data_IF_329801771806
#
_entry.id   IF_329801771806
#
_cell.length_a   1.000
_cell.length_b   1.000
_cell.length_c   1.000
_cell.angle_alpha   90.00
_cell.angle_beta   90.00
_cell.angle_gamma   90.00
#
_symmetry.space_group_name_H-M   'P 1'
#
loop_
_entity.id
_entity.type
_entity.pdbx_description
1 polymer ?
#
# COMPACT_ATOMS: atom_id res chain seq x y z
N UNK A 1 -3.94 2.42 7.58
CA UNK A 1 -3.05 2.58 6.74
C UNK A 1 -3.02 1.44 5.69
N UNK A 2 -2.11 1.92 4.08
CA UNK A 2 -2.82 1.26 3.40
C UNK A 2 -1.72 0.74 2.40
N UNK A 3 -2.20 -1.10 1.87
CA UNK A 3 -0.95 -2.00 1.69
C UNK A 3 -0.93 -1.66 0.20
N UNK A 4 -0.08 -1.43 -1.00
CA UNK A 4 -0.02 -1.38 -1.82
C UNK A 4 0.17 -2.21 -2.58
N UNK A 5 -0.24 -3.24 -3.87
CA UNK A 5 -0.06 -4.36 -4.52
C UNK A 5 -0.30 -4.42 -5.92
N UNK A 6 0.68 -4.66 -6.62
CA UNK A 6 0.15 -5.05 -8.18
C UNK A 6 -0.86 -6.05 -8.51
N UNK A 7 -1.74 -5.72 -9.26
CA UNK A 7 -3.26 -6.87 -9.59
C UNK A 7 -2.48 -7.65 -10.74
N UNK A 8 -2.68 -8.73 -10.21
CA UNK A 8 -3.20 -10.03 -10.66
C UNK A 8 -2.77 -10.89 -11.99
N UNK A 9 -1.40 -10.97 -12.00
CA UNK A 9 -1.33 -12.76 -12.35
C UNK A 9 -0.17 -14.00 -11.97
N UNK A 10 -0.12 -12.91 -10.64
CA UNK A 10 0.62 -14.44 -9.92
C UNK A 10 -0.44 -14.42 -8.05
N UNK A 11 -1.35 -13.66 -7.84
CA UNK A 11 -2.46 -13.53 -6.67
C UNK A 11 -3.30 -14.67 -6.50
N UNK A 12 -3.91 -15.17 -7.71
CA UNK A 12 -4.67 -16.15 -7.40
C UNK A 12 -4.21 -17.34 -7.75
N UNK A 13 -3.69 -17.89 -6.10
CA UNK A 13 -3.32 -19.36 -5.71
C UNK A 13 -1.95 -19.06 -5.21
N UNK A 14 -1.08 -18.06 -4.72
CA UNK A 14 -0.29 -17.97 -3.99
C UNK A 14 -0.33 -17.58 -2.63
N UNK A 15 0.15 -19.00 -2.09
CA UNK A 15 -0.26 -18.71 -0.33
C UNK A 15 0.91 -17.97 0.44
N UNK A 16 1.62 -17.44 -0.12
CA UNK A 16 2.64 -16.53 0.35
C UNK A 16 2.28 -14.94 0.33
N UNK A 17 1.13 -14.51 -0.26
CA UNK A 17 0.73 -13.14 -0.25
C UNK A 17 -0.78 -13.36 0.70
N UNK A 18 -1.35 -14.24 0.77
CA UNK A 18 -2.10 -14.30 1.96
C UNK A 18 -1.73 -13.97 3.50
N UNK A 19 -0.60 -15.00 3.76
CA UNK A 19 -0.56 -15.48 4.86
C UNK A 19 0.38 -13.38 4.91
N UNK A 20 0.89 -13.39 4.34
CA UNK A 20 2.00 -11.83 4.64
C UNK A 20 0.50 -10.85 4.88
N UNK A 21 -0.37 -10.86 4.01
CA UNK A 21 -1.60 -9.89 4.20
C UNK A 21 -2.38 -10.22 5.63
N UNK A 22 -2.43 -11.79 6.24
CA UNK A 22 -3.50 -11.95 7.29
C UNK A 22 -2.29 -11.42 8.66
N UNK A 23 -0.63 -11.71 8.40
CA UNK A 23 0.07 -11.48 9.30
C UNK A 23 -0.05 -9.27 9.56
N UNK A 24 0.20 -9.33 8.32
CA UNK A 24 0.03 -7.59 9.05
C UNK A 24 -1.28 -6.85 9.88
N UNK A 25 -2.18 -7.62 8.82
CA UNK A 25 -3.82 -7.16 9.11
C UNK A 25 -3.49 -7.14 10.57
N UNK A 26 -3.41 -8.54 10.98
CA UNK A 26 -3.47 -9.26 12.08
C UNK A 26 -2.56 -7.84 13.56
N UNK A 27 -1.37 -7.76 13.45
CA UNK A 27 -0.78 -6.53 13.71
C UNK A 27 -1.07 -4.83 13.60
N UNK A 28 -1.68 -4.76 12.45
CA UNK A 28 -1.82 -3.62 12.36
C UNK A 28 -3.26 -3.72 13.29
N UNK A 29 -4.41 -4.44 13.53
CA UNK A 29 -5.56 -4.25 14.26
C UNK A 29 -4.99 -4.45 15.54
N UNK A 30 -3.92 -5.15 15.68
CA UNK A 30 -3.26 -5.09 17.71
C UNK A 30 -3.10 -3.50 16.94
N UNK A 31 -2.55 -3.33 16.85
CA UNK A 31 -2.11 -1.47 17.42
C UNK A 31 -2.99 -0.37 16.93
N UNK A 32 -4.70 -0.72 16.48
CA UNK A 32 -5.88 -0.04 16.32
C UNK A 32 -5.72 0.53 15.59
N UNK A 33 -5.10 0.30 14.21
CA UNK A 33 -4.58 0.42 12.87
C UNK A 33 -5.84 -0.36 11.82
N UNK A 34 -6.68 0.74 11.23
CA UNK A 34 -7.18 -0.24 9.79
C UNK A 34 -6.23 -0.21 8.89
N UNK A 35 -6.52 -1.67 8.02
CA UNK A 35 -5.35 -1.65 7.05
C UNK A 35 -6.58 -1.52 5.53
N UNK A 36 -6.13 -0.80 4.51
CA UNK A 36 -6.91 -0.67 2.93
C UNK A 36 -5.95 -1.63 2.20
N UNK A 37 -6.38 -2.64 1.70
CA UNK A 37 -5.51 -3.33 0.28
C UNK A 37 -6.20 -2.64 -0.70
N UNK A 38 -4.80 -2.32 -1.53
CA UNK A 38 -5.14 -1.79 -2.64
C UNK A 38 -4.34 -2.22 -3.91
N UNK A 39 -5.38 -2.48 -4.47
CA UNK A 39 -4.75 -3.52 -6.34
C UNK A 39 -5.14 -2.69 -6.96
N UNK A 40 -3.91 -2.30 -8.24
CA UNK A 40 -4.27 -1.61 -9.40
C UNK A 40 -3.24 -2.63 -10.53
N UNK A 41 -4.26 -2.54 -12.11
CA UNK A 41 -3.46 -2.93 -12.94
C UNK A 41 -2.32 -2.24 -13.36
N UNK A 42 -2.46 -0.77 -12.90
CA UNK A 42 -1.63 0.51 -13.61
C UNK A 42 -1.18 1.20 -12.41
N UNK A 43 0.15 0.93 -12.70
CA UNK A 43 0.73 1.94 -11.60
C UNK A 43 0.30 3.71 -11.10
N UNK A 44 0.57 4.11 -12.40
CA UNK A 44 0.21 5.75 -12.41
C UNK A 44 -1.22 5.90 -11.80
N UNK A 45 -2.35 5.21 -12.24
CA UNK A 45 -3.75 5.52 -11.23
C UNK A 45 -3.50 4.79 -9.77
N UNK A 46 -2.15 3.86 -9.48
CA UNK A 46 -2.31 3.26 -7.87
C UNK A 46 -1.32 4.71 -7.29
N UNK A 47 -0.40 5.08 -8.28
CA UNK A 47 0.22 6.30 -7.83
C UNK A 47 -1.04 7.79 -7.25
N UNK A 48 -2.06 8.17 -8.22
CA UNK A 48 -2.66 9.13 -7.90
C UNK A 48 -4.09 8.60 -6.70
N UNK A 49 -4.39 7.71 -6.74
CA UNK A 49 -5.32 7.29 -5.66
C UNK A 49 -4.60 7.70 -3.98
N UNK A 50 -3.33 6.84 -3.96
CA UNK A 50 -2.64 6.56 -2.88
C UNK A 50 -2.60 8.38 -2.34
N UNK A 51 -1.71 8.99 -3.78
CA UNK A 51 -1.76 10.81 -3.17
C UNK A 51 -3.02 11.33 -2.44
N UNK A 52 -3.96 10.91 -3.00
CA UNK A 52 -5.33 11.45 -3.45
C UNK A 52 -5.75 11.67 -1.15
N UNK A 53 -5.90 9.86 -1.04
CA UNK A 53 -5.51 9.46 0.41
C UNK A 53 -4.52 10.29 1.06
N UNK A 54 -3.41 10.50 0.77
CA UNK A 54 -2.04 11.08 2.20
C UNK A 54 -2.96 12.66 1.81
N UNK A 55 -3.28 12.88 0.76
CA UNK A 55 -4.02 14.40 0.59
C UNK A 55 -4.91 14.69 1.63
N UNK A 56 -5.78 13.84 1.71
CA UNK A 56 -7.04 13.78 2.41
C UNK A 56 -6.82 13.17 3.89
N UNK A 57 -5.28 12.95 4.52
CA UNK A 57 -4.93 12.51 5.52
C UNK A 57 -5.89 11.54 5.99
N UNK A 58 -6.10 10.32 5.18
CA UNK A 58 -6.92 9.11 5.83
C UNK A 58 -5.83 8.80 5.82
N UNK A 59 -4.86 8.75 5.16
CA UNK A 59 -3.90 7.26 5.61
C UNK A 59 -2.57 8.07 6.55
N UNK A 60 -1.99 7.48 7.26
CA UNK A 60 -0.93 7.11 7.91
C UNK A 60 0.77 6.29 7.84
N UNK A 61 -0.22 5.29 6.86
CA UNK A 61 1.52 4.63 6.19
C UNK A 61 1.37 3.93 5.43
N UNK A 62 2.19 3.63 4.46
CA UNK A 62 1.65 2.69 3.64
C UNK A 62 3.06 1.62 3.21
N UNK A 63 2.45 0.21 3.33
CA UNK A 63 3.85 -1.37 2.91
C UNK A 63 3.09 -1.42 1.52
N UNK A 64 4.48 -1.59 0.78
CA UNK A 64 4.45 -1.85 -0.47
C UNK A 64 5.23 -3.14 -0.45
N UNK A 65 4.15 -4.71 -0.84
CA UNK A 65 4.03 -5.80 -0.78
C UNK A 65 4.96 -6.11 -2.42
N UNK A 66 5.50 -5.20 -3.17
CA UNK A 66 6.27 -5.78 -4.61
C UNK A 66 6.80 -4.42 -4.31
N UNK A 67 8.28 -4.46 -4.56
CA UNK A 67 8.65 -3.28 -4.99
C UNK A 67 9.20 -3.10 -6.50
N UNK A 68 8.29 -2.18 -6.97
CA UNK A 68 8.72 -1.51 -8.38
C UNK A 68 10.02 -1.68 -8.95
N UNK A 69 10.20 -1.60 -9.78
CA UNK A 69 11.53 -1.40 -10.46
C UNK A 69 12.10 0.05 -10.58
N UNK A 70 11.15 0.32 -10.55
CA UNK A 70 11.28 2.17 -10.24
C UNK A 70 11.19 2.67 -9.32
N UNK A 71 12.05 2.91 -8.42
CA UNK A 71 11.62 3.53 -6.74
C UNK A 71 11.30 4.43 -6.87
N UNK A 72 10.89 5.23 -7.77
CA UNK A 72 10.42 6.79 -7.92
C UNK A 72 9.23 7.06 -7.19
N UNK A 73 8.40 6.20 -7.34
CA UNK A 73 7.20 5.64 -6.50
C UNK A 73 7.30 5.84 -5.25
N UNK A 74 7.79 5.19 -4.67
CA UNK A 74 8.11 5.14 -3.06
C UNK A 74 8.63 6.48 -2.26
N UNK A 75 10.09 7.18 -3.00
CA UNK A 75 9.97 8.59 -2.98
C UNK A 75 9.18 9.41 -2.39
N UNK A 76 8.35 9.76 -3.91
CA UNK A 76 7.20 10.46 -3.93
C UNK A 76 6.39 10.72 -2.75
N UNK A 77 5.74 9.30 -2.37
CA UNK A 77 4.71 8.79 -1.75
C UNK A 77 5.11 9.07 -0.02
N UNK A 78 6.58 9.05 0.36
CA UNK A 78 7.14 8.96 1.59
C UNK A 78 7.11 10.77 1.51
N UNK A 79 7.76 11.08 0.73
CA UNK A 79 8.13 12.79 0.78
C UNK A 79 6.47 13.75 1.24
N UNK A 80 5.72 12.90 0.04
CA UNK A 80 4.48 13.80 0.26
C UNK A 80 3.60 13.12 2.07
N UNK A 81 3.65 12.10 2.43
CA UNK A 81 3.12 11.48 3.85
C UNK A 81 4.25 12.55 4.85
N UNK A 82 5.41 12.95 4.67
CA UNK A 82 6.41 13.52 5.64
C UNK A 82 5.72 14.98 5.51
N UNK A 83 5.29 15.67 4.55
CA UNK A 83 4.99 16.86 4.26
C UNK A 83 3.67 17.53 4.57
N UNK A 84 2.83 16.59 5.22
CA UNK A 84 1.66 16.65 5.88
C UNK A 84 1.24 16.57 7.04
N UNK A 85 2.05 15.73 8.04
CA UNK A 85 2.33 15.70 9.33
C UNK A 85 3.64 16.65 9.89
#
# INVERSE_FOLDING_TARGET
MVISTRSTKTTAGNPFFSEVLHAITAKAEEEGFDVILQTSHNPAEDLQKCESKIKQKMIKGIIMLSSPADESFFAHSINMIFRWW
#
